data_IF_978208124015
#
_entry.id   IF_978208124015
#
_cell.length_a   1.000
_cell.length_b   1.000
_cell.length_c   1.000
_cell.angle_alpha   90.00
_cell.angle_beta   90.00
_cell.angle_gamma   90.00
#
_symmetry.space_group_name_H-M   'P 1'
#
loop_
_entity.id
_entity.type
_entity.pdbx_description
1 polymer ?
#
# COMPACT_ATOMS: atom_id res chain seq x y z
N UNK A 1 17.29 0.33 9.37
CA UNK A 1 16.31 0.48 7.99
C UNK A 1 16.81 0.43 7.21
N UNK A 2 16.02 -0.50 6.51
CA UNK A 2 16.93 -1.44 4.88
C UNK A 2 16.50 0.36 3.51
N UNK A 3 17.76 1.14 3.59
CA UNK A 3 17.68 2.01 2.50
C UNK A 3 17.40 1.98 1.29
N UNK A 4 17.34 0.03 0.71
CA UNK A 4 16.41 -0.08 -0.42
C UNK A 4 14.90 0.40 -0.83
N UNK A 5 14.04 0.52 0.67
CA UNK A 5 12.63 0.43 0.79
C UNK A 5 12.39 2.20 0.83
N UNK A 6 13.12 3.03 1.25
CA UNK A 6 13.59 4.12 1.20
C UNK A 6 13.50 5.03 -0.09
N UNK A 7 14.28 4.67 -1.11
CA UNK A 7 14.67 4.75 -2.14
C UNK A 7 13.52 4.37 -3.24
N UNK A 8 12.67 2.97 -2.39
CA UNK A 8 11.54 3.03 -3.49
C UNK A 8 10.36 3.59 -3.48
N UNK A 9 10.13 3.52 -1.95
CA UNK A 9 8.59 4.02 -1.70
C UNK A 9 8.66 5.47 -1.91
N UNK A 10 10.13 6.23 -1.63
CA UNK A 10 9.80 8.09 -1.34
C UNK A 10 9.43 8.69 -2.45
N UNK A 11 9.43 8.37 -3.46
CA UNK A 11 9.52 9.24 -4.54
C UNK A 11 7.91 9.08 -5.00
N UNK A 12 7.31 7.78 -4.71
CA UNK A 12 5.89 7.80 -5.09
C UNK A 12 5.01 8.38 -4.14
N UNK A 13 5.25 8.30 -2.89
CA UNK A 13 4.42 8.77 -2.07
C UNK A 13 4.61 10.45 -1.81
N UNK A 14 5.73 10.82 -2.21
CA UNK A 14 5.94 12.41 -2.08
C UNK A 14 5.16 13.01 -3.11
N UNK A 15 5.82 12.37 -4.81
CA UNK A 15 4.89 13.12 -5.96
C UNK A 15 3.30 12.76 -5.53
N UNK A 16 2.78 11.24 -5.07
CA UNK A 16 1.43 11.45 -4.45
C UNK A 16 1.12 12.52 -3.95
N UNK A 17 1.89 13.23 -2.96
CA UNK A 17 1.57 13.98 -1.78
C UNK A 17 0.48 13.73 -0.92
N UNK A 18 1.22 12.25 -0.69
CA UNK A 18 1.01 11.45 0.26
C UNK A 18 1.74 11.12 1.29
N UNK A 19 1.70 11.19 3.01
CA UNK A 19 2.62 11.18 3.77
C UNK A 19 2.98 9.52 4.22
N UNK A 20 3.79 9.18 4.70
CA UNK A 20 3.87 7.66 5.36
C UNK A 20 5.07 7.75 6.17
N UNK A 21 4.02 7.18 7.47
CA UNK A 21 5.27 6.67 8.77
C UNK A 21 5.09 5.60 8.78
N UNK A 22 6.30 4.84 9.53
CA UNK A 22 7.02 3.66 9.11
C UNK A 22 5.97 2.87 10.42
N UNK A 23 6.26 1.62 11.03
CA UNK A 23 5.98 1.05 12.37
C UNK A 23 6.98 1.23 13.45
N UNK A 24 8.37 1.98 13.37
CA UNK A 24 8.84 2.93 14.27
C UNK A 24 8.46 4.08 14.37
N UNK A 25 7.98 4.33 14.04
CA UNK A 25 6.90 5.96 14.37
C UNK A 25 7.96 6.75 13.41
N UNK A 26 8.84 6.48 12.88
CA UNK A 26 9.75 7.66 11.84
C UNK A 26 9.01 7.49 10.34
N UNK A 27 8.85 9.12 10.35
CA UNK A 27 8.24 9.35 9.35
C UNK A 27 9.43 9.52 8.00
N UNK A 28 8.45 8.77 7.10
CA UNK A 28 9.68 8.26 5.55
C UNK A 28 9.29 9.26 4.34
N UNK A 29 8.12 9.87 4.35
CA UNK A 29 7.55 10.89 3.97
C UNK A 29 6.06 11.53 4.11
N UNK A 30 6.69 12.94 4.65
CA UNK A 30 6.41 14.73 5.07
C UNK A 30 4.99 14.88 4.16
N UNK A 31 3.64 14.44 4.45
CA UNK A 31 2.46 14.74 3.82
C UNK A 31 2.44 16.66 3.36
N UNK A 32 2.46 17.00 2.32
CA UNK A 32 1.91 18.20 2.92
C UNK A 32 0.60 18.30 3.44
N UNK A 33 0.50 20.14 3.48
CA UNK A 33 -0.67 20.66 4.69
C UNK A 33 -2.25 19.91 4.55
N UNK A 34 -2.61 19.60 3.37
CA UNK A 34 -3.37 19.01 3.23
C UNK A 34 -3.77 17.85 2.48
N UNK A 35 -2.18 17.21 3.02
CA UNK A 35 -1.86 15.58 2.63
C UNK A 35 -2.46 14.46 3.17
N UNK A 36 -3.33 13.51 3.34
CA UNK A 36 -3.48 12.25 3.86
C UNK A 36 -1.89 11.50 4.52
N UNK A 37 -1.57 10.93 5.43
CA UNK A 37 -0.33 10.27 6.21
C UNK A 37 -1.27 8.69 6.22
N UNK A 38 -0.36 8.05 5.43
CA UNK A 38 -0.03 6.57 5.94
C UNK A 38 0.49 6.34 7.43
N UNK A 39 -0.23 5.31 8.36
CA UNK A 39 0.33 4.73 9.34
C UNK A 39 0.76 3.68 9.17
N UNK A 40 1.38 3.07 9.39
CA UNK A 40 1.85 1.34 9.02
C UNK A 40 2.00 0.84 10.93
N UNK A 41 1.37 -0.04 11.37
CA UNK A 41 1.60 -0.64 12.60
C UNK A 41 2.74 -1.70 12.38
N UNK A 42 2.94 -2.65 10.94
CA UNK A 42 3.71 -3.38 10.62
C UNK A 42 4.59 -3.67 9.57
N UNK A 43 5.75 -3.87 9.77
CA UNK A 43 6.69 -3.70 8.67
C UNK A 43 6.37 -4.60 7.38
N UNK A 44 5.96 -6.03 7.81
CA UNK A 44 5.77 -6.52 6.76
C UNK A 44 4.09 -5.91 5.56
N UNK A 45 3.26 -5.01 6.65
CA UNK A 45 2.23 -4.90 5.73
C UNK A 45 2.56 -3.26 4.79
N UNK A 46 3.61 -3.14 5.71
CA UNK A 46 4.58 -1.79 4.53
C UNK A 46 5.06 -2.06 3.69
N UNK A 47 5.54 -3.92 3.47
CA UNK A 47 6.90 -4.19 2.69
C UNK A 47 5.81 -5.05 1.36
N UNK A 48 4.70 -5.50 1.92
CA UNK A 48 3.98 -5.74 0.73
C UNK A 48 3.49 -4.61 -0.14
N UNK A 49 2.97 -3.49 -0.07
CA UNK A 49 3.61 -2.11 -0.77
C UNK A 49 4.09 -2.39 -2.09
N UNK A 50 5.28 -2.74 -2.24
CA UNK A 50 6.14 -2.83 -3.04
C UNK A 50 6.03 -4.67 -4.13
N UNK A 51 4.95 -5.18 -3.50
CA UNK A 51 4.94 -6.14 -4.33
C UNK A 51 3.40 -6.53 -5.03
N UNK A 52 2.16 -5.61 -4.16
CA UNK A 52 0.73 -5.67 -4.22
C UNK A 52 0.13 -4.19 -3.81
N UNK A 53 0.44 -3.62 -4.05
CA UNK A 53 0.35 -1.91 -3.36
C UNK A 53 -1.33 -1.75 -3.59
N UNK A 54 -2.40 -2.36 -4.40
CA UNK A 54 -3.44 -2.36 -4.25
C UNK A 54 -4.08 -3.07 -3.13
N UNK A 55 -3.38 -4.68 -3.50
CA UNK A 55 -4.35 -5.34 -2.36
C UNK A 55 -3.43 -5.58 -0.85
N UNK A 56 -2.37 -4.78 -0.69
CA UNK A 56 -1.78 -4.53 0.63
C UNK A 56 -2.21 -3.11 1.53
N UNK A 57 -2.67 -2.36 0.47
CA UNK A 57 -3.67 -1.08 0.94
C UNK A 57 -4.37 -1.43 1.68
N UNK A 58 -5.28 -2.14 0.98
CA UNK A 58 -6.72 -2.61 1.41
C UNK A 58 -6.61 -3.50 2.61
N UNK A 59 -5.61 -4.74 2.62
CA UNK A 59 -5.89 -5.49 3.38
C UNK A 59 -5.20 -4.76 4.99
N UNK A 60 -4.05 -4.06 4.49
CA UNK A 60 -3.71 -3.11 5.85
C UNK A 60 -4.42 -2.03 6.37
N UNK A 61 -5.77 -1.57 5.86
CA UNK A 61 -6.64 -0.72 5.94
C UNK A 61 -7.56 -1.79 6.69
N UNK A 62 -8.18 -2.69 6.25
CA UNK A 62 -9.25 -3.34 6.33
C UNK A 62 -9.00 -3.84 8.05
N UNK A 63 -8.09 -4.51 8.02
CA UNK A 63 -7.43 -5.04 9.55
C UNK A 63 -7.13 -4.06 10.58
N UNK A 64 -6.45 -2.89 10.29
CA UNK A 64 -6.43 -1.56 11.06
C UNK A 64 -5.04 -1.98 10.95
N UNK A 65 -4.14 -2.54 10.86
CA UNK A 65 -2.98 -2.43 10.55
C UNK A 65 -2.24 -1.43 9.82
N UNK A 66 -3.28 -0.69 9.02
CA UNK A 66 -2.48 0.40 8.66
C UNK A 66 -3.97 1.56 8.60
N UNK A 67 -3.86 3.06 9.07
CA UNK A 67 -4.81 4.03 9.77
C UNK A 67 -3.84 5.05 8.76
N UNK A 68 -5.02 5.85 8.61
CA UNK A 68 -4.71 7.62 8.06
C UNK A 68 -5.20 8.62 8.98
N UNK A 69 -4.24 9.70 8.48
CA UNK A 69 -4.09 10.65 9.67
C UNK A 69 -4.37 11.94 8.53
N UNK A 70 -4.60 13.19 9.25
CA UNK A 70 -4.92 14.12 8.06
C UNK A 70 -5.89 13.75 7.14
N UNK A 71 -6.69 13.06 6.82
CA UNK A 71 -7.83 12.33 5.89
C UNK A 71 -8.88 11.43 5.98
N UNK A 72 -9.47 11.11 4.76
CA UNK A 72 -9.98 9.75 4.64
C UNK A 72 -9.38 9.05 3.50
N UNK A 73 -9.75 7.47 3.66
CA UNK A 73 -9.13 6.44 2.71
C UNK A 73 -9.13 7.26 1.19
N UNK A 74 -10.54 7.83 1.05
CA UNK A 74 -10.64 8.39 -0.09
C UNK A 74 -9.76 9.25 -0.72
N UNK A 75 -9.06 10.02 -0.01
CA UNK A 75 -8.18 11.37 -0.45
C UNK A 75 -7.21 10.41 -0.61
N UNK A 76 -6.47 9.54 0.12
CA UNK A 76 -4.99 8.92 -0.18
C UNK A 76 -5.29 8.22 -1.71
N UNK A 77 -6.65 7.23 -1.41
CA UNK A 77 -6.68 6.17 -2.98
C UNK A 77 -6.97 7.34 -3.76
N UNK A 78 -7.57 8.69 -4.45
CA UNK A 78 -7.70 9.29 -5.39
C UNK A 78 -6.29 10.06 -5.84
N UNK A 79 -5.24 10.78 -4.83
CA UNK A 79 -4.42 10.78 -4.49
C UNK A 79 -3.17 9.68 -5.09
N UNK A 80 -2.85 9.12 -4.80
CA UNK A 80 -2.01 7.80 -5.43
C UNK A 80 -2.99 7.21 -6.96
N UNK A 81 -4.16 7.14 -7.31
CA UNK A 81 -4.70 6.96 -8.41
C UNK A 81 -4.18 7.88 -9.74
N UNK A 82 -3.76 9.02 -9.20
CA UNK A 82 -3.23 10.54 -9.94
C UNK A 82 -2.13 10.11 -10.23
N UNK A 83 -1.14 9.61 -9.98
CA UNK A 83 0.13 9.77 -10.06
C UNK A 83 0.18 8.21 -10.74
N UNK A 84 -0.97 7.11 -10.50
CA UNK A 84 -1.09 6.14 -11.62
C UNK A 84 -0.97 6.10 -12.89
N UNK A 85 -1.78 6.82 -13.23
CA UNK A 85 -2.34 7.32 -14.30
C UNK A 85 -1.04 8.31 -15.30
N UNK A 86 -0.42 8.88 -14.58
CA UNK A 86 0.73 9.65 -15.06
C UNK A 86 2.51 9.03 -14.77
N UNK A 87 2.42 7.97 -14.35
CA UNK A 87 3.77 7.17 -13.92
C UNK A 87 3.77 5.81 -14.15
N UNK A 88 2.92 4.88 -15.69
CA UNK A 88 3.26 3.88 -16.23
C UNK A 88 5.03 4.33 -16.65
N UNK A 89 5.38 5.44 -16.86
CA UNK A 89 7.21 5.19 -16.95
C UNK A 89 7.86 5.53 -15.13
N UNK A 90 7.76 5.68 -13.88
CA UNK A 90 8.60 5.59 -13.11
C UNK A 90 9.14 4.25 -12.30
N UNK A 91 8.16 3.63 -12.47
CA UNK A 91 8.07 1.51 -12.08
C UNK A 91 9.27 1.75 -12.88
N UNK A 92 9.59 1.92 -13.59
CA UNK A 92 11.45 1.67 -14.18
C UNK A 92 12.58 1.73 -13.37
N UNK A 93 12.91 2.06 -12.64
CA UNK A 93 13.94 2.15 -12.24
C UNK A 93 14.35 0.98 -10.97
N UNK A 94 13.34 0.40 -10.35
CA UNK A 94 13.21 -0.69 -9.50
C UNK A 94 12.74 -2.31 -10.25
N UNK A 95 13.35 -1.65 -11.46
CA UNK A 95 12.66 -3.24 -12.20
C UNK A 95 13.59 -4.44 -11.78
N UNK A 96 14.59 -4.73 -12.27
CA UNK A 96 15.39 -5.95 -11.88
C UNK A 96 14.79 -6.49 -10.71
N UNK A 97 15.07 -6.15 -9.41
CA UNK A 97 14.65 -7.00 -8.20
C UNK A 97 13.14 -7.23 -7.93
N UNK A 98 12.36 -6.09 -7.85
CA UNK A 98 11.04 -6.29 -7.51
C UNK A 98 10.24 -7.02 -8.81
N UNK A 99 10.79 -6.88 -10.26
CA UNK A 99 10.16 -7.65 -11.44
C UNK A 99 10.48 -9.41 -11.48
N UNK A 100 11.69 -9.56 -10.98
CA UNK A 100 12.19 -11.19 -10.53
C UNK A 100 11.63 -11.49 -9.31
N UNK A 101 11.54 -10.83 -7.96
CA UNK A 101 10.56 -11.13 -6.65
C UNK A 101 9.43 -11.17 -6.43
N UNK A 102 8.80 -9.76 -7.32
CA UNK A 102 7.16 -9.74 -7.57
C UNK A 102 6.64 -11.01 -7.89
N UNK A 103 6.87 -12.02 -8.81
CA UNK A 103 6.82 -13.30 -8.73
C UNK A 103 6.55 -14.14 -7.65
N UNK A 104 7.86 -14.61 -7.21
CA UNK A 104 8.21 -15.12 -5.73
C UNK A 104 6.84 -14.70 -4.84
N UNK A 105 7.14 -13.20 -4.61
CA UNK A 105 5.89 -12.81 -3.80
C UNK A 105 4.51 -12.84 -3.52
N UNK A 106 4.05 -12.82 -4.74
CA UNK A 106 2.78 -13.29 -5.10
C UNK A 106 2.28 -14.77 -4.95
N UNK A 107 3.62 -15.83 -5.23
CA UNK A 107 3.47 -16.91 -4.21
C UNK A 107 3.25 -16.85 -3.03
N UNK A 108 4.13 -16.39 -2.27
CA UNK A 108 3.74 -16.75 -0.96
C UNK A 108 3.07 -16.00 -0.59
N UNK A 109 2.28 -15.11 -1.31
CA UNK A 109 0.99 -13.83 -0.75
C UNK A 109 -0.06 -14.72 -0.30
N UNK A 110 0.16 -16.27 -1.82
CA UNK A 110 -0.89 -17.16 -1.63
C UNK A 110 -2.00 -16.95 -2.76
N UNK A 111 -1.76 -16.95 -3.66
CA UNK A 111 -2.96 -17.03 -4.74
C UNK A 111 -3.57 -18.57 -4.88
N UNK A 112 -3.43 -19.36 -3.68
CA UNK A 112 -3.74 -20.44 -3.42
C UNK A 112 -5.15 -20.36 -3.40
N UNK A 113 -6.00 -21.22 -3.78
CA UNK A 113 -7.36 -21.47 -3.74
C UNK A 113 -8.11 -21.43 -2.35
N UNK A 114 -7.56 -21.70 -1.31
CA UNK A 114 -7.81 -21.62 0.05
C UNK A 114 -7.58 -20.53 0.66
N UNK A 115 -6.76 -19.66 0.20
CA UNK A 115 -6.70 -18.19 0.55
C UNK A 115 -7.54 -17.32 -0.49
N UNK A 116 -7.84 -17.50 -1.43
CA UNK A 116 -9.28 -16.78 -2.18
C UNK A 116 -10.02 -17.01 -1.53
N UNK A 117 -10.84 -18.61 -1.20
CA UNK A 117 -11.63 -18.76 -0.38
C UNK A 117 -11.67 -17.94 0.85
N UNK A 118 -10.81 -18.07 1.67
CA UNK A 118 -10.86 -17.03 3.03
C UNK A 118 -11.25 -15.43 2.60
N UNK A 119 -10.53 -14.78 1.42
CA UNK A 119 -10.42 -13.59 1.21
C UNK A 119 -12.21 -13.41 0.75
N UNK A 120 -12.98 -14.21 -0.51
CA UNK A 120 -14.17 -14.28 -0.53
C UNK A 120 -15.42 -14.81 0.78
N UNK A 121 -15.13 -15.05 1.81
CA UNK A 121 -15.69 -15.53 2.87
C UNK A 121 -16.30 -14.01 3.17
N UNK A 122 -15.35 -13.52 3.52
CA UNK A 122 -16.23 -12.13 3.98
C UNK A 122 -17.52 -11.44 3.32
N UNK A 123 -17.67 -12.41 2.39
CA UNK A 123 -19.09 -12.30 1.78
C UNK A 123 -19.91 -11.63 2.81
N UNK A 124 -19.48 -9.97 3.21
CA UNK A 124 -20.79 -9.20 4.03
C UNK A 124 -22.44 -10.15 3.54
N UNK A 125 -23.48 -10.52 4.34
CA UNK A 125 -24.51 -10.37 3.78
C UNK A 125 -25.02 -8.81 3.91
N UNK A 126 -25.07 -8.62 2.28
CA UNK A 126 -25.90 -7.13 2.56
C UNK A 126 -27.52 -7.03 1.78
N UNK A 127 -27.67 -7.67 3.49
CA UNK A 127 -29.47 -7.85 2.95
C UNK A 127 -29.38 -6.43 3.18
N UNK A 128 -31.09 -5.93 2.55
CA UNK A 128 -31.86 -5.24 2.70
C UNK A 128 -31.99 -4.13 3.90
N UNK A 129 -31.16 -4.23 5.14
CA UNK A 129 -31.53 -3.97 6.71
C UNK A 129 -30.66 -2.62 6.80
N UNK A 130 -30.16 -1.72 6.01
CA UNK A 130 -29.25 -0.86 5.97
C UNK A 130 -30.16 0.38 5.74
#
# INVERSE_FOLDING_TARGET
>A
MNSFFRSCLRPVFREAGVGLITPSGAELVVAPADGPTLVFARWRDMFRLLISPELAFCEAYAKGHMTIEGGQVYDAMIRMMRINATQSRVFLAGKGLITLTAPLFRLMEGTTPRKSKKNVHAHYDLGNDF
#
